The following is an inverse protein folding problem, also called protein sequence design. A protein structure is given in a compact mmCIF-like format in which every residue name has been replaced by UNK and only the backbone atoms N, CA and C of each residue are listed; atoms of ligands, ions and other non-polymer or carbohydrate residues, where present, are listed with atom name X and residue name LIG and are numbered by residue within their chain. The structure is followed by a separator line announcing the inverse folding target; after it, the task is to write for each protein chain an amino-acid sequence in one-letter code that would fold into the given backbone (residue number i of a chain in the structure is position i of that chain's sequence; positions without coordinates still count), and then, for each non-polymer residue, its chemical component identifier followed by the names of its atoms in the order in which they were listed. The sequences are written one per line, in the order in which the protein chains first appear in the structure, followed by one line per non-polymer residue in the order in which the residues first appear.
data_IF_330184028832
#
_entry.id   IF_330184028832
#
_cell.length_a   1.000
_cell.length_b   1.000
_cell.length_c   1.000
_cell.angle_alpha   90.00
_cell.angle_beta   90.00
_cell.angle_gamma   90.00
#
_symmetry.space_group_name_H-M   'P 1'
#
loop_
_entity.id
_entity.type
_entity.pdbx_description
1 polymer ?
2 water ?
#
# COMPACT_ATOMS: atom_id res chain seq x y z
N UNK A 1 15.58 -9.92 16.96
CA UNK A 1 15.59 -8.45 16.84
C UNK A 1 15.43 -8.00 15.39
N UNK A 2 14.85 -6.81 15.21
CA UNK A 2 14.62 -6.26 13.88
C UNK A 2 15.79 -5.43 13.36
N UNK A 3 16.12 -5.63 12.08
CA UNK A 3 17.15 -4.87 11.39
C UNK A 3 16.43 -4.09 10.28
N UNK A 4 17.02 -2.99 9.82
CA UNK A 4 16.43 -2.18 8.78
C UNK A 4 16.51 -0.71 9.13
N UNK A 5 15.60 0.11 8.60
CA UNK A 5 15.61 1.53 8.91
C UNK A 5 14.21 2.11 8.95
N UNK A 6 14.08 3.32 9.46
CA UNK A 6 12.80 4.01 9.46
C UNK A 6 12.97 4.99 8.28
N UNK A 7 12.29 4.68 7.18
CA UNK A 7 12.34 5.53 6.02
C UNK A 7 11.34 6.66 6.26
N UNK A 8 11.49 7.75 5.52
CA UNK A 8 10.60 8.86 5.68
C UNK A 8 10.54 9.73 4.43
N UNK A 9 9.52 10.56 4.38
CA UNK A 9 9.32 11.50 3.30
C UNK A 9 8.51 12.66 3.84
N UNK A 10 8.98 13.88 3.61
CA UNK A 10 8.24 15.06 4.01
C UNK A 10 8.02 15.88 2.73
N UNK A 11 6.76 16.10 2.38
CA UNK A 11 6.46 16.87 1.18
C UNK A 11 7.02 18.27 1.35
N UNK A 12 7.47 18.88 0.24
CA UNK A 12 8.05 20.21 0.27
C UNK A 12 7.12 21.25 0.87
N UNK A 13 5.82 21.03 0.79
CA UNK A 13 4.89 21.98 1.38
C UNK A 13 4.67 21.69 2.87
N UNK A 14 5.36 20.66 3.36
CA UNK A 14 5.27 20.22 4.74
C UNK A 14 3.84 20.02 5.24
N UNK A 15 2.97 19.59 4.33
CA UNK A 15 1.59 19.32 4.68
C UNK A 15 1.32 17.83 4.73
N UNK A 16 2.28 17.04 4.26
CA UNK A 16 2.17 15.58 4.31
C UNK A 16 3.51 14.99 4.70
N UNK A 17 3.47 14.02 5.61
CA UNK A 17 4.67 13.34 6.07
C UNK A 17 4.41 11.85 6.30
N UNK A 18 5.43 11.03 6.12
CA UNK A 18 5.30 9.61 6.28
C UNK A 18 6.56 9.04 6.92
N UNK A 19 6.35 8.01 7.74
CA UNK A 19 7.43 7.21 8.35
C UNK A 19 7.05 5.78 7.94
N UNK A 20 8.05 4.98 7.60
CA UNK A 20 7.81 3.60 7.25
C UNK A 20 8.91 2.74 7.84
N UNK A 21 8.56 1.65 8.53
CA UNK A 21 9.59 0.76 9.03
C UNK A 21 9.81 -0.35 7.97
N UNK A 22 11.01 -0.36 7.39
CA UNK A 22 11.38 -1.33 6.40
C UNK A 22 12.40 -2.28 7.05
N UNK A 23 12.04 -3.56 7.10
CA UNK A 23 12.89 -4.56 7.73
C UNK A 23 13.66 -5.45 6.77
N UNK A 24 14.87 -5.80 7.18
CA UNK A 24 15.75 -6.67 6.41
C UNK A 24 16.44 -7.64 7.38
N UNK A 25 17.42 -8.41 6.90
CA UNK A 25 18.09 -9.39 7.75
C UNK A 25 19.30 -8.89 8.47
N UNK A 26 20.13 -8.09 7.80
CA UNK A 26 21.33 -7.55 8.42
C UNK A 26 21.49 -6.03 8.42
N UNK A 27 22.30 -5.55 9.37
CA UNK A 27 22.60 -4.15 9.49
C UNK A 27 23.41 -3.77 8.26
N UNK A 28 24.18 -4.72 7.72
CA UNK A 28 24.98 -4.42 6.53
C UNK A 28 24.08 -3.98 5.37
N UNK A 29 22.96 -4.67 5.18
CA UNK A 29 22.05 -4.27 4.11
C UNK A 29 21.32 -2.99 4.52
N UNK A 30 20.93 -2.92 5.79
CA UNK A 30 20.23 -1.74 6.31
C UNK A 30 20.99 -0.43 6.05
N UNK A 31 22.32 -0.48 6.15
CA UNK A 31 23.19 0.68 5.96
C UNK A 31 23.45 0.98 4.47
N UNK A 32 23.15 -0.02 3.65
CA UNK A 32 23.34 0.06 2.22
C UNK A 32 22.35 1.07 1.58
N UNK A 33 22.86 1.90 0.68
CA UNK A 33 22.03 2.92 0.01
C UNK A 33 20.93 2.36 -0.90
N UNK A 34 21.07 1.13 -1.39
CA UNK A 34 20.05 0.53 -2.24
C UNK A 34 18.78 0.29 -1.39
N UNK A 35 18.99 -0.26 -0.20
CA UNK A 35 17.93 -0.52 0.74
C UNK A 35 17.39 0.81 1.26
N UNK A 36 18.30 1.73 1.54
CA UNK A 36 17.90 3.04 2.03
C UNK A 36 17.05 3.81 1.01
N UNK A 37 17.37 3.68 -0.29
CA UNK A 37 16.61 4.34 -1.36
C UNK A 37 15.21 3.73 -1.49
N UNK A 38 15.13 2.41 -1.32
CA UNK A 38 13.87 1.68 -1.35
C UNK A 38 12.96 2.20 -0.22
N UNK A 39 13.47 2.30 1.02
CA UNK A 39 12.67 2.81 2.17
C UNK A 39 12.18 4.26 1.90
N UNK A 40 13.07 5.06 1.34
CA UNK A 40 12.81 6.44 0.98
C UNK A 40 11.70 6.51 -0.08
N UNK A 41 11.83 5.69 -1.13
CA UNK A 41 10.84 5.64 -2.21
C UNK A 41 9.50 5.10 -1.73
N UNK A 42 9.52 4.11 -0.84
CA UNK A 42 8.26 3.61 -0.28
C UNK A 42 7.58 4.69 0.53
N UNK A 43 8.37 5.46 1.30
CA UNK A 43 7.81 6.55 2.09
C UNK A 43 7.17 7.63 1.20
N UNK A 44 7.83 7.95 0.08
CA UNK A 44 7.28 8.95 -0.86
C UNK A 44 5.99 8.41 -1.52
N UNK A 45 6.02 7.16 -1.95
CA UNK A 45 4.86 6.52 -2.56
C UNK A 45 3.72 6.63 -1.60
N UNK A 46 3.90 6.21 -0.35
CA UNK A 46 2.83 6.28 0.65
C UNK A 46 2.26 7.71 0.83
N UNK A 47 3.15 8.70 0.90
CA UNK A 47 2.71 10.07 1.03
C UNK A 47 1.79 10.50 -0.15
N UNK A 48 2.19 10.14 -1.36
CA UNK A 48 1.46 10.53 -2.54
C UNK A 48 0.21 9.71 -2.80
N UNK A 49 0.27 8.41 -2.55
CA UNK A 49 -0.84 7.50 -2.80
C UNK A 49 -1.82 7.24 -1.66
N UNK A 50 -1.48 7.66 -0.44
CA UNK A 50 -2.36 7.50 0.70
C UNK A 50 -2.99 6.11 0.96
N UNK A 51 -2.18 5.03 1.03
CA UNK A 51 -2.80 3.74 1.31
C UNK A 51 -3.19 3.74 2.81
N UNK A 52 -4.16 2.92 3.19
CA UNK A 52 -4.60 2.83 4.59
C UNK A 52 -4.05 1.60 5.32
N UNK A 53 -3.66 0.57 4.55
CA UNK A 53 -3.09 -0.66 5.07
C UNK A 53 -1.87 -1.07 4.26
N UNK A 54 -1.03 -1.91 4.84
CA UNK A 54 0.14 -2.42 4.17
C UNK A 54 -0.35 -3.53 3.25
N UNK A 55 -1.16 -4.43 3.80
CA UNK A 55 -1.67 -5.60 3.09
C UNK A 55 -3.17 -5.81 3.22
N UNK A 56 -3.71 -6.61 2.31
CA UNK A 56 -5.15 -6.91 2.25
C UNK A 56 -5.73 -7.52 3.52
N UNK A 57 -4.95 -8.40 4.15
CA UNK A 57 -5.34 -9.07 5.39
C UNK A 57 -5.67 -8.12 6.55
N UNK A 58 -5.20 -6.89 6.46
CA UNK A 58 -5.45 -5.90 7.50
C UNK A 58 -6.83 -5.24 7.43
N UNK A 59 -7.57 -5.46 6.33
CA UNK A 59 -8.87 -4.83 6.18
C UNK A 59 -9.96 -5.57 6.98
N UNK A 60 -10.70 -4.84 7.83
CA UNK A 60 -11.77 -5.42 8.64
C UNK A 60 -12.85 -6.01 7.72
N UNK A 61 -13.26 -7.25 8.00
CA UNK A 61 -14.31 -7.92 7.23
C UNK A 61 -15.58 -7.05 7.12
N UNK A 62 -15.84 -6.25 8.15
CA UNK A 62 -16.98 -5.35 8.18
C UNK A 62 -16.75 -4.17 7.24
N UNK A 63 -15.51 -3.67 7.19
CA UNK A 63 -15.20 -2.55 6.32
C UNK A 63 -15.33 -2.98 4.86
N UNK A 64 -14.85 -4.19 4.58
CA UNK A 64 -14.89 -4.74 3.24
C UNK A 64 -16.33 -5.00 2.77
N UNK A 65 -17.10 -5.70 3.60
CA UNK A 65 -18.47 -6.02 3.26
C UNK A 65 -19.34 -4.78 3.08
N UNK A 66 -19.09 -3.75 3.88
CA UNK A 66 -19.86 -2.51 3.78
C UNK A 66 -19.65 -1.86 2.42
N UNK A 67 -18.39 -1.81 2.01
CA UNK A 67 -17.99 -1.23 0.74
C UNK A 67 -18.62 -2.07 -0.38
N UNK A 68 -18.54 -3.40 -0.26
CA UNK A 68 -19.12 -4.33 -1.24
C UNK A 68 -20.64 -4.10 -1.37
N UNK A 69 -21.31 -3.91 -0.24
CA UNK A 69 -22.75 -3.69 -0.23
C UNK A 69 -23.15 -2.37 -0.90
N UNK A 70 -22.26 -1.38 -0.85
CA UNK A 70 -22.50 -0.08 -1.47
C UNK A 70 -22.52 -0.32 -2.98
N UNK A 71 -21.56 -1.12 -3.43
CA UNK A 71 -21.42 -1.47 -4.83
C UNK A 71 -22.66 -2.22 -5.26
N UNK A 72 -23.00 -3.23 -4.48
CA UNK A 72 -24.17 -4.05 -4.78
C UNK A 72 -25.44 -3.21 -4.81
N UNK A 73 -25.74 -2.48 -3.76
CA UNK A 73 -26.94 -1.66 -3.73
C UNK A 73 -27.00 -0.71 -4.92
N UNK A 74 -25.86 -0.13 -5.29
CA UNK A 74 -25.81 0.79 -6.41
C UNK A 74 -26.28 0.13 -7.70
N UNK A 75 -25.77 -1.08 -7.95
CA UNK A 75 -26.13 -1.83 -9.14
C UNK A 75 -27.59 -2.26 -9.05
N UNK A 76 -28.03 -2.66 -7.86
CA UNK A 76 -29.42 -3.06 -7.65
C UNK A 76 -30.30 -1.85 -7.91
N UNK A 77 -29.83 -0.68 -7.46
CA UNK A 77 -30.56 0.56 -7.66
C UNK A 77 -30.56 0.99 -9.13
N UNK A 78 -29.74 0.32 -9.93
CA UNK A 78 -29.64 0.57 -11.38
C UNK A 78 -30.58 -0.40 -12.11
N UNK A 79 -31.18 -1.32 -11.36
CA UNK A 79 -32.06 -2.31 -11.96
C UNK A 79 -31.30 -3.58 -12.29
N UNK A 80 -30.08 -3.68 -11.76
CA UNK A 80 -29.25 -4.85 -12.00
C UNK A 80 -29.68 -5.97 -11.07
N UNK A 81 -29.95 -7.17 -11.61
CA UNK A 81 -30.34 -8.26 -10.72
C UNK A 81 -29.13 -8.64 -9.84
N UNK A 82 -29.41 -9.22 -8.67
CA UNK A 82 -28.40 -9.63 -7.70
C UNK A 82 -27.15 -10.28 -8.29
N UNK A 83 -27.31 -11.25 -9.18
CA UNK A 83 -26.15 -11.92 -9.75
C UNK A 83 -25.20 -10.98 -10.48
N UNK A 84 -25.74 -10.05 -11.27
CA UNK A 84 -24.90 -9.09 -12.00
C UNK A 84 -24.24 -8.13 -11.00
N UNK A 85 -25.07 -7.57 -10.10
CA UNK A 85 -24.63 -6.64 -9.06
C UNK A 85 -23.48 -7.23 -8.26
N UNK A 86 -23.49 -8.54 -8.07
CA UNK A 86 -22.43 -9.19 -7.33
C UNK A 86 -21.13 -9.20 -8.11
N UNK A 87 -21.20 -9.42 -9.43
CA UNK A 87 -20.00 -9.43 -10.24
C UNK A 87 -19.46 -8.00 -10.36
N UNK A 88 -20.35 -7.03 -10.50
CA UNK A 88 -19.92 -5.65 -10.60
C UNK A 88 -19.18 -5.30 -9.30
N UNK A 89 -19.82 -5.59 -8.17
CA UNK A 89 -19.23 -5.32 -6.86
C UNK A 89 -17.86 -6.01 -6.72
N UNK A 90 -17.75 -7.22 -7.27
CA UNK A 90 -16.52 -7.99 -7.25
C UNK A 90 -15.39 -7.15 -7.87
N UNK A 91 -15.67 -6.55 -9.04
CA UNK A 91 -14.70 -5.71 -9.74
C UNK A 91 -14.34 -4.43 -9.01
N UNK A 92 -15.35 -3.78 -8.44
CA UNK A 92 -15.13 -2.55 -7.70
C UNK A 92 -14.35 -2.82 -6.41
N UNK A 93 -14.48 -4.04 -5.86
CA UNK A 93 -13.75 -4.40 -4.64
C UNK A 93 -12.27 -4.54 -4.95
N UNK A 94 -11.97 -5.10 -6.11
CA UNK A 94 -10.58 -5.26 -6.57
C UNK A 94 -9.94 -3.85 -6.67
N UNK A 95 -10.73 -2.90 -7.17
CA UNK A 95 -10.28 -1.55 -7.31
C UNK A 95 -10.15 -0.92 -5.93
N UNK A 96 -11.08 -1.24 -5.04
CA UNK A 96 -11.04 -0.74 -3.70
C UNK A 96 -9.73 -1.19 -3.01
N UNK A 97 -9.27 -2.40 -3.31
CA UNK A 97 -8.04 -2.87 -2.69
C UNK A 97 -6.87 -2.06 -3.19
N UNK A 98 -6.94 -1.62 -4.45
CA UNK A 98 -5.86 -0.82 -5.03
C UNK A 98 -5.89 0.62 -4.55
N UNK A 99 -7.03 1.05 -4.02
CA UNK A 99 -7.19 2.40 -3.49
C UNK A 99 -6.56 2.46 -2.08
N UNK A 100 -6.88 1.48 -1.24
CA UNK A 100 -6.41 1.52 0.14
C UNK A 100 -5.26 0.62 0.61
N UNK A 101 -4.88 -0.37 -0.19
CA UNK A 101 -3.79 -1.28 0.22
C UNK A 101 -2.44 -0.98 -0.47
N UNK A 102 -1.44 -0.64 0.35
CA UNK A 102 -0.10 -0.33 -0.15
C UNK A 102 0.49 -1.35 -1.13
N UNK A 103 0.55 -2.61 -0.73
CA UNK A 103 1.14 -3.65 -1.59
C UNK A 103 0.47 -3.87 -2.94
N UNK A 104 -0.80 -3.46 -3.02
CA UNK A 104 -1.63 -3.60 -4.23
C UNK A 104 -1.64 -2.35 -5.08
N UNK A 105 -0.95 -1.32 -4.64
CA UNK A 105 -0.94 -0.09 -5.41
C UNK A 105 0.16 -0.06 -6.45
N UNK A 106 -0.11 0.56 -7.62
CA UNK A 106 0.94 0.63 -8.62
C UNK A 106 2.00 1.63 -8.08
N UNK A 107 3.26 1.24 -8.15
CA UNK A 107 4.36 2.06 -7.66
C UNK A 107 4.39 3.45 -8.30
N UNK A 108 4.55 4.49 -7.49
CA UNK A 108 4.60 5.88 -8.00
C UNK A 108 5.68 6.09 -9.07
N UNK A 109 6.83 5.45 -8.90
CA UNK A 109 7.93 5.63 -9.85
C UNK A 109 7.86 4.70 -11.07
N UNK A 110 6.88 3.81 -11.08
CA UNK A 110 6.69 2.89 -12.20
C UNK A 110 5.37 2.17 -11.98
N UNK A 111 4.29 2.78 -12.48
CA UNK A 111 2.96 2.24 -12.30
C UNK A 111 2.71 0.91 -13.00
N UNK A 112 3.72 0.39 -13.68
CA UNK A 112 3.62 -0.91 -14.34
C UNK A 112 4.03 -2.01 -13.35
N UNK A 113 4.35 -1.61 -12.12
CA UNK A 113 4.78 -2.53 -11.09
C UNK A 113 3.96 -2.26 -9.81
N UNK A 114 3.43 -3.31 -9.19
CA UNK A 114 2.70 -3.10 -7.94
C UNK A 114 3.77 -3.05 -6.85
N UNK A 115 3.49 -2.31 -5.79
CA UNK A 115 4.48 -2.18 -4.71
C UNK A 115 4.98 -3.57 -4.26
N UNK A 116 4.08 -4.56 -4.20
CA UNK A 116 4.50 -5.92 -3.81
C UNK A 116 5.54 -6.50 -4.78
N UNK A 117 5.44 -6.16 -6.08
CA UNK A 117 6.40 -6.66 -7.04
C UNK A 117 7.73 -5.90 -6.92
N UNK A 118 7.64 -4.61 -6.59
CA UNK A 118 8.83 -3.78 -6.39
C UNK A 118 9.64 -4.43 -5.26
N UNK A 119 8.93 -4.82 -4.20
CA UNK A 119 9.55 -5.48 -3.04
C UNK A 119 10.20 -6.82 -3.44
N UNK A 120 9.50 -7.62 -4.25
CA UNK A 120 10.08 -8.88 -4.72
C UNK A 120 11.31 -8.57 -5.57
N UNK A 121 11.27 -7.47 -6.30
CA UNK A 121 12.42 -7.11 -7.11
C UNK A 121 13.63 -6.78 -6.25
N UNK A 122 13.36 -6.05 -5.17
CA UNK A 122 14.40 -5.65 -4.22
C UNK A 122 15.02 -6.87 -3.50
N UNK A 123 14.17 -7.81 -3.09
CA UNK A 123 14.64 -9.02 -2.42
C UNK A 123 15.56 -9.82 -3.36
N UNK A 124 15.19 -9.89 -4.64
CA UNK A 124 15.97 -10.61 -5.65
C UNK A 124 17.31 -9.92 -5.87
N UNK A 125 17.30 -8.60 -5.93
CA UNK A 125 18.53 -7.83 -6.14
C UNK A 125 19.40 -7.84 -4.90
N UNK A 126 18.83 -7.44 -3.77
CA UNK A 126 19.54 -7.35 -2.49
C UNK A 126 19.98 -8.71 -1.93
N UNK A 127 19.10 -9.72 -1.98
CA UNK A 127 19.46 -11.02 -1.46
C UNK A 127 19.03 -11.28 -0.04
N UNK A 128 18.18 -10.42 0.52
CA UNK A 128 17.68 -10.62 1.88
C UNK A 128 16.18 -10.44 1.87
N UNK A 129 15.47 -11.08 2.80
CA UNK A 129 14.03 -10.91 2.87
C UNK A 129 13.79 -9.45 3.34
N UNK A 130 12.86 -8.76 2.70
CA UNK A 130 12.52 -7.38 3.04
C UNK A 130 11.03 -7.31 3.33
N UNK A 131 10.64 -6.62 4.40
CA UNK A 131 9.25 -6.52 4.79
C UNK A 131 8.88 -5.10 5.19
N UNK A 132 7.74 -4.59 4.71
CA UNK A 132 7.26 -3.26 5.12
C UNK A 132 6.45 -3.61 6.36
N UNK A 133 6.96 -3.23 7.52
CA UNK A 133 6.29 -3.55 8.76
C UNK A 133 5.07 -2.73 9.09
N UNK A 134 5.19 -1.42 8.89
CA UNK A 134 4.12 -0.48 9.23
C UNK A 134 4.51 0.88 8.69
N UNK A 135 3.53 1.78 8.60
CA UNK A 135 3.81 3.13 8.15
C UNK A 135 2.81 4.07 8.83
N UNK A 136 3.16 5.35 8.91
CA UNK A 136 2.28 6.35 9.46
C UNK A 136 2.34 7.53 8.53
N UNK A 137 1.16 8.00 8.14
CA UNK A 137 1.02 9.12 7.23
C UNK A 137 0.18 10.20 7.87
N UNK A 138 0.73 11.39 7.99
CA UNK A 138 0.01 12.50 8.56
C UNK A 138 -0.18 13.51 7.45
N UNK A 139 -1.40 14.01 7.34
CA UNK A 139 -1.72 15.05 6.38
C UNK A 139 -2.41 16.17 7.15
N UNK A 140 -1.91 17.39 6.94
CA UNK A 140 -2.42 18.58 7.59
C UNK A 140 -3.90 18.76 7.33
N UNK A 141 -4.68 18.79 8.39
CA UNK A 141 -6.11 18.96 8.27
C UNK A 141 -6.91 17.72 7.93
N UNK A 142 -6.27 16.55 7.81
CA UNK A 142 -6.98 15.33 7.45
C UNK A 142 -6.58 14.11 8.30
#
# INVERSE_FOLDING_TARGET
AREGIIGHYIHHNQRVGVLVELNCETDFVARNELFQNLAKDLAMHIAMMNPRYVSAEEIPAEELEKERQIYIQAALNEGKPQQIAEKIAEGRLKKYLEEVVLLEQPFVKDDKVKVKELIQQAIAKIGENIVVRRFCRFELGAMMC
#
